data_IF_969760421780
#
_entry.id   IF_969760421780
#
_cell.length_a   1.000
_cell.length_b   1.000
_cell.length_c   1.000
_cell.angle_alpha   90.00
_cell.angle_beta   90.00
_cell.angle_gamma   90.00
#
_symmetry.space_group_name_H-M   'P 1'
#
loop_
_entity.id
_entity.type
_entity.pdbx_description
1 polymer ?
#
# COMPACT_ATOMS: atom_id res chain seq x y z
N UNK A 1 -12.47 12.45 -15.55
CA UNK A 1 -13.59 12.94 -14.39
C UNK A 1 -13.75 14.05 -14.57
N UNK A 2 -15.25 14.56 -15.13
CA UNK A 2 -15.63 16.23 -14.96
C UNK A 2 -15.04 16.56 -14.20
N UNK A 3 -15.71 15.87 -12.80
CA UNK A 3 -16.19 16.13 -11.27
C UNK A 3 -14.63 16.63 -10.94
N UNK A 4 -13.33 16.37 -11.46
CA UNK A 4 -11.95 16.27 -10.94
C UNK A 4 -11.56 17.85 -11.63
N UNK A 5 -11.71 18.41 -12.92
CA UNK A 5 -11.90 19.30 -13.77
C UNK A 5 -12.44 20.28 -12.99
N UNK A 6 -13.52 20.77 -12.50
CA UNK A 6 -14.65 21.36 -12.24
C UNK A 6 -13.85 21.59 -10.70
N UNK A 7 -13.15 20.51 -9.30
CA UNK A 7 -12.65 20.62 -8.16
C UNK A 7 -11.61 21.81 -8.56
N UNK A 8 -11.14 20.93 -9.53
CA UNK A 8 -9.38 21.98 -9.78
C UNK A 8 -9.73 23.44 -10.53
N UNK A 9 -11.15 23.91 -10.99
CA UNK A 9 -11.10 25.02 -11.45
C UNK A 9 -11.93 25.58 -10.24
N UNK A 10 -12.49 25.19 -9.61
CA UNK A 10 -13.02 25.93 -7.95
C UNK A 10 -12.15 26.25 -7.06
N UNK A 11 -10.60 25.61 -7.86
CA UNK A 11 -9.51 26.12 -6.78
C UNK A 11 -9.61 28.13 -7.13
N UNK A 12 -9.47 28.32 -7.84
CA UNK A 12 -9.66 29.68 -8.07
C UNK A 12 -11.02 30.56 -7.90
N UNK A 13 -11.65 30.21 -7.72
CA UNK A 13 -13.46 30.85 -7.80
C UNK A 13 -13.79 30.48 -6.71
N UNK A 14 -13.96 31.04 -5.79
CA UNK A 14 -15.04 31.41 -4.41
C UNK A 14 -16.51 31.09 -4.62
N UNK A 15 -16.99 31.52 -5.82
CA UNK A 15 -18.24 31.22 -6.08
C UNK A 15 -18.52 30.04 -6.87
N UNK A 16 -17.76 29.28 -7.37
CA UNK A 16 -17.71 28.03 -8.24
C UNK A 16 -17.63 27.12 -6.84
N UNK A 17 -16.92 26.96 -5.83
CA UNK A 17 -16.43 26.73 -4.29
C UNK A 17 -17.91 26.34 -3.95
N UNK A 18 -18.51 27.85 -3.14
CA UNK A 18 -19.61 27.63 -2.71
C UNK A 18 -20.96 27.09 -3.18
N UNK A 19 -21.01 27.24 -4.43
CA UNK A 19 -22.21 26.43 -5.36
C UNK A 19 -21.91 24.98 -5.91
N UNK A 20 -20.56 24.66 -5.60
CA UNK A 20 -20.33 23.23 -5.41
C UNK A 20 -21.12 22.21 -4.40
N UNK A 21 -20.56 23.21 -3.09
CA UNK A 21 -20.59 22.74 -1.60
C UNK A 21 -22.47 22.94 -1.47
N UNK A 22 -22.85 23.65 -2.00
CA UNK A 22 -24.23 24.15 -1.92
C UNK A 22 -25.24 22.50 -3.04
N UNK A 23 -24.67 22.07 -3.23
CA UNK A 23 -25.39 21.22 -4.34
C UNK A 23 -25.24 19.80 -4.05
N UNK A 24 -26.83 19.37 -3.07
CA UNK A 24 -27.30 18.07 -2.80
C UNK A 24 -26.49 16.73 -3.16
N UNK A 25 -25.80 15.52 -2.56
CA UNK A 25 -25.02 15.14 -2.88
C UNK A 25 -23.72 15.29 -3.64
N UNK A 26 -23.19 15.99 -3.62
CA UNK A 26 -21.87 16.36 -4.01
C UNK A 26 -20.78 15.36 -3.05
N UNK A 27 -21.07 15.59 -1.91
CA UNK A 27 -20.07 14.81 -0.50
C UNK A 27 -20.24 13.43 -0.68
N UNK A 28 -20.89 12.76 -1.39
CA UNK A 28 -20.64 11.44 -1.38
C UNK A 28 -19.42 11.08 -2.73
N UNK A 29 -19.54 11.93 -4.00
CA UNK A 29 -18.66 11.97 -4.92
C UNK A 29 -16.86 12.77 -4.18
N UNK A 30 -17.27 13.63 -3.48
CA UNK A 30 -15.82 14.26 -2.77
C UNK A 30 -15.15 13.29 -1.92
N UNK A 31 -15.68 12.16 -1.28
CA UNK A 31 -14.95 11.53 -0.37
C UNK A 31 -13.92 10.64 -1.45
N UNK A 32 -14.00 10.37 -2.96
CA UNK A 32 -13.10 9.82 -3.33
C UNK A 32 -11.98 10.79 -4.28
N UNK A 33 -12.66 11.68 -4.11
CA UNK A 33 -11.78 12.91 -4.50
C UNK A 33 -10.53 14.11 -4.00
N UNK A 34 -11.34 14.07 -3.03
CA UNK A 34 -10.68 14.67 -1.83
C UNK A 34 -9.43 14.09 -1.21
N UNK A 35 -8.62 13.00 -1.17
CA UNK A 35 -7.70 12.60 -0.76
C UNK A 35 -6.66 12.50 -2.30
N UNK A 36 -7.12 12.98 -3.61
CA UNK A 36 -6.35 13.00 -5.02
C UNK A 36 -6.00 14.37 -5.40
N UNK A 37 -6.19 15.48 -4.24
CA UNK A 37 -5.96 17.52 -4.82
C UNK A 37 -4.73 17.38 -3.86
N UNK A 38 -4.30 18.76 -4.15
CA UNK A 38 -3.38 18.95 -3.23
C UNK A 38 -3.30 19.60 -1.78
N UNK A 39 -2.43 19.73 -1.00
CA UNK A 39 -2.44 20.16 -0.28
C UNK A 39 -3.34 21.55 0.25
N UNK A 40 -3.02 22.35 -0.83
CA UNK A 40 -3.78 24.00 -0.77
C UNK A 40 -4.83 24.06 -0.88
N UNK A 41 -5.96 23.04 -2.06
CA UNK A 41 -6.90 22.91 -2.50
C UNK A 41 -7.78 21.91 -1.20
N UNK A 42 -7.28 21.00 -0.58
CA UNK A 42 -7.48 20.33 0.34
C UNK A 42 -7.97 21.43 1.60
N UNK A 43 -7.23 22.50 2.10
CA UNK A 43 -7.18 23.52 3.55
C UNK A 43 -8.43 24.24 2.35
N UNK A 44 -8.36 24.92 0.80
CA UNK A 44 -9.42 25.76 0.74
C UNK A 44 -10.92 25.43 1.11
N UNK A 45 -10.81 24.03 0.47
CA UNK A 45 -12.29 22.98 0.42
C UNK A 45 -12.56 22.96 1.54
N UNK A 46 -11.95 22.45 2.74
CA UNK A 46 -12.34 22.42 4.03
C UNK A 46 -12.49 24.34 4.98
N UNK A 47 -12.11 24.78 4.02
CA UNK A 47 -12.29 26.18 5.06
C UNK A 47 -13.96 26.52 4.11
N UNK A 48 -13.90 26.08 3.02
CA UNK A 48 -15.25 26.63 2.31
C UNK A 48 -16.58 25.51 3.16
N UNK A 49 -16.15 24.67 3.30
CA UNK A 49 -17.21 23.55 4.01
C UNK A 49 -17.36 23.76 5.55
N UNK A 50 -16.42 24.19 6.33
CA UNK A 50 -16.49 24.48 7.44
C UNK A 50 -17.20 25.83 7.62
N UNK A 51 -17.65 26.94 5.90
CA UNK A 51 -18.54 28.17 6.50
C UNK A 51 -19.71 27.47 6.31
N UNK A 52 -19.86 26.67 5.52
CA UNK A 52 -20.92 26.19 4.50
C UNK A 52 -22.33 24.98 5.53
N UNK A 53 -21.59 24.38 6.49
CA UNK A 53 -22.19 22.95 6.97
C UNK A 53 -20.94 22.38 7.58
N UNK A 54 -21.11 23.01 8.78
CA UNK A 54 -20.15 22.90 10.60
C UNK A 54 -20.18 21.15 10.89
N UNK A 55 -21.83 21.46 10.99
CA UNK A 55 -22.56 19.51 11.32
C UNK A 55 -21.90 18.62 10.80
N UNK A 56 -22.25 18.53 9.36
CA UNK A 56 -21.77 17.93 8.04
C UNK A 56 -20.28 16.97 8.08
N UNK A 57 -19.42 18.22 7.90
CA UNK A 57 -18.19 17.90 8.90
C UNK A 57 -17.80 17.52 9.59
N UNK A 58 -18.12 17.72 10.28
CA UNK A 58 -17.96 17.37 11.55
C UNK A 58 -17.84 15.43 11.77
N UNK A 59 -19.07 15.20 11.46
CA UNK A 59 -19.49 13.63 10.76
C UNK A 59 -18.64 13.22 10.22
N UNK A 60 -18.45 13.94 9.35
CA UNK A 60 -17.61 13.35 8.01
C UNK A 60 -16.22 12.95 8.64
N UNK A 61 -15.59 13.84 9.17
CA UNK A 61 -14.08 14.04 9.63
C UNK A 61 -13.94 12.75 11.05
N UNK A 62 -15.35 12.81 11.66
CA UNK A 62 -15.55 11.84 12.99
C UNK A 62 -15.91 9.97 12.45
N UNK A 63 -16.47 10.18 11.30
CA UNK A 63 -16.26 8.75 10.52
C UNK A 63 -14.99 8.41 10.04
N UNK A 64 -14.50 9.10 9.36
CA UNK A 64 -13.08 9.38 8.85
C UNK A 64 -11.66 8.77 9.96
N UNK A 65 -12.09 9.75 10.80
CA UNK A 65 -10.78 9.63 11.87
C UNK A 65 -11.59 7.84 12.83
N UNK A 66 -12.93 7.41 12.50
CA UNK A 66 -12.73 6.10 13.36
C UNK A 66 -12.48 5.41 12.08
N UNK A 67 -12.38 5.53 10.73
CA UNK A 67 -11.65 4.31 9.78
C UNK A 67 -10.14 4.25 9.89
N UNK A 68 -9.73 5.45 10.29
CA UNK A 68 -8.13 5.59 9.69
C UNK A 68 -7.87 4.83 11.75
N UNK A 69 -8.29 5.28 12.38
CA UNK A 69 -8.26 4.85 13.56
C UNK A 69 -8.18 2.91 13.58
N UNK A 70 -9.17 2.33 12.79
CA UNK A 70 -9.44 1.00 12.71
C UNK A 70 -8.54 0.35 11.61
N UNK A 71 -7.92 1.14 10.81
CA UNK A 71 -7.13 0.54 9.76
C UNK A 71 -5.65 1.01 10.38
N UNK A 72 -5.56 1.93 11.32
CA UNK A 72 -4.04 1.56 11.93
C UNK A 72 -4.15 0.49 13.14
N UNK A 73 -5.11 0.55 13.95
CA UNK A 73 -5.15 -0.59 14.08
C UNK A 73 -4.84 -2.33 13.87
N UNK A 74 -6.34 -2.25 12.54
CA UNK A 74 -5.60 -3.70 11.75
C UNK A 74 -4.32 -3.80 11.25
N UNK A 75 -3.56 -2.17 11.08
CA UNK A 75 -1.59 -2.50 10.56
C UNK A 75 -1.21 -2.61 11.92
N UNK A 76 -1.09 -2.61 12.69
CA UNK A 76 -0.45 -2.53 14.12
C UNK A 76 -0.56 -3.77 14.35
N UNK A 77 -1.74 -4.56 14.74
CA UNK A 77 -1.90 -5.90 14.76
C UNK A 77 -1.30 -7.00 13.95
N UNK A 78 -1.42 -6.70 12.70
CA UNK A 78 -0.53 -7.12 11.63
C UNK A 78 0.88 -7.30 11.95
N UNK A 79 1.56 -6.07 12.23
CA UNK A 79 2.55 -6.34 12.42
C UNK A 79 3.17 -6.66 13.85
N UNK A 80 2.07 -6.69 14.41
CA UNK A 80 2.52 -7.83 16.18
C UNK A 80 2.93 -9.14 15.66
N UNK A 81 1.31 -9.69 15.04
CA UNK A 81 1.82 -11.48 14.17
C UNK A 81 2.77 -11.47 13.86
N UNK A 82 3.04 -10.57 12.40
CA UNK A 82 4.27 -10.78 11.61
C UNK A 82 5.64 -10.78 12.81
N UNK A 83 5.80 -9.83 13.67
CA UNK A 83 7.11 -10.02 14.67
C UNK A 83 7.32 -11.01 15.31
N UNK A 84 6.07 -12.24 15.68
CA UNK A 84 5.49 -13.01 16.16
C UNK A 84 6.25 -14.23 15.16
N UNK A 85 5.71 -13.89 14.08
CA UNK A 85 6.67 -15.46 13.09
C UNK A 85 8.09 -15.21 13.13
N UNK A 86 8.35 -13.62 13.06
CA UNK A 86 9.97 -13.26 12.90
C UNK A 86 10.72 -13.98 14.13
N UNK A 87 9.88 -13.71 15.61
CA UNK A 87 10.77 -14.69 16.71
C UNK A 87 10.96 -16.20 16.22
N UNK A 88 9.99 -16.96 15.74
CA UNK A 88 9.88 -18.49 15.80
C UNK A 88 10.82 -18.65 14.76
N UNK A 89 10.76 -17.46 13.82
CA UNK A 89 12.15 -17.93 12.18
C UNK A 89 13.37 -18.21 12.85
N UNK A 90 13.99 -16.77 13.41
CA UNK A 90 15.12 -16.72 14.32
C UNK A 90 15.33 -17.94 15.80
N UNK A 91 14.32 -18.45 15.73
CA UNK A 91 14.46 -19.83 16.45
C UNK A 91 14.59 -20.54 15.98
N UNK A 92 14.61 -20.81 15.06
CA UNK A 92 14.38 -21.96 13.29
C UNK A 92 12.94 -22.57 14.06
N UNK A 93 11.96 -22.19 14.81
CA UNK A 93 11.07 -23.15 14.76
C UNK A 93 10.03 -23.00 14.04
N UNK A 94 10.00 -22.56 12.92
CA UNK A 94 9.37 -21.80 11.51
C UNK A 94 10.44 -21.65 10.45
N UNK A 95 9.90 -22.12 9.47
CA UNK A 95 10.81 -21.25 8.03
C UNK A 95 10.54 -20.04 7.64
N UNK A 96 11.17 -19.23 6.90
CA UNK A 96 10.64 -17.89 6.14
C UNK A 96 8.93 -18.49 5.39
N UNK A 97 9.19 -19.47 4.41
CA UNK A 97 8.50 -20.42 3.35
C UNK A 97 7.00 -20.58 4.01
N UNK A 98 7.49 -21.39 5.30
CA UNK A 98 6.05 -21.46 6.38
C UNK A 98 5.41 -20.36 7.04
N UNK A 99 6.01 -19.25 6.96
CA UNK A 99 5.30 -17.98 7.39
C UNK A 99 4.72 -16.77 6.54
N UNK A 100 5.78 -17.34 5.22
CA UNK A 100 4.94 -16.39 3.88
C UNK A 100 3.64 -17.17 3.21
N UNK A 101 3.70 -18.54 3.05
CA UNK A 101 2.56 -19.27 2.84
C UNK A 101 1.56 -19.28 3.34
N UNK A 102 1.74 -19.04 4.93
CA UNK A 102 0.48 -18.78 5.98
C UNK A 102 0.19 -17.80 5.81
N UNK A 103 0.79 -16.70 5.05
CA UNK A 103 0.20 -15.26 5.19
C UNK A 103 -0.08 -15.20 3.52
N UNK A 104 0.13 -15.49 2.83
CA UNK A 104 -0.45 -15.49 1.28
C UNK A 104 -1.69 -16.48 1.26
N UNK A 105 -2.00 -17.04 1.67
CA UNK A 105 -3.30 -18.35 1.70
C UNK A 105 -4.03 -17.38 2.29
N UNK A 106 -3.78 -16.41 3.61
CA UNK A 106 -4.48 -15.78 4.01
C UNK A 106 -4.71 -14.28 3.82
N UNK A 107 -4.52 -13.93 2.57
CA UNK A 107 -4.24 -12.75 1.99
C UNK A 107 -4.21 -11.77 2.81
N UNK A 108 -2.75 -11.74 3.64
CA UNK A 108 -2.18 -10.98 4.48
C UNK A 108 -1.37 -9.91 3.76
N UNK A 109 -1.15 -9.96 2.72
CA UNK A 109 0.10 -8.70 1.90
C UNK A 109 0.95 -7.97 2.63
N UNK A 110 -0.04 -7.45 4.18
CA UNK A 110 1.10 -6.21 4.94
C UNK A 110 1.74 -7.01 5.85
N UNK A 111 1.55 -8.73 6.53
CA UNK A 111 2.02 -9.03 7.05
C UNK A 111 3.61 -9.64 6.23
N UNK A 112 3.56 -9.87 5.28
CA UNK A 112 4.50 -10.56 4.00
C UNK A 112 4.98 -9.10 3.59
N UNK A 113 4.73 -8.07 3.95
CA UNK A 113 5.96 -6.94 3.60
C UNK A 113 6.90 -6.56 5.20
N UNK A 114 6.15 -7.14 5.86
CA UNK A 114 6.50 -6.95 7.42
C UNK A 114 8.04 -7.90 7.46
N UNK A 115 7.21 -9.14 7.21
CA UNK A 115 8.06 -9.90 7.19
C UNK A 115 9.96 -9.79 6.10
N UNK A 116 9.38 -9.76 4.67
CA UNK A 116 10.51 -8.77 4.05
C UNK A 116 10.97 -7.99 4.01
N UNK A 117 10.86 -6.84 5.26
CA UNK A 117 11.49 -5.75 5.29
C UNK A 117 12.04 -6.10 6.77
N UNK A 118 12.11 -7.07 7.31
CA UNK A 118 12.63 -7.25 8.27
C UNK A 118 13.96 -8.51 7.35
N UNK A 119 14.24 -9.18 6.51
CA UNK A 119 14.87 -9.71 6.05
C UNK A 119 15.59 -8.58 4.88
N UNK A 120 15.15 -7.94 4.15
CA UNK A 120 15.96 -7.49 3.44
C UNK A 120 16.45 -5.78 4.12
N UNK A 121 15.91 -5.51 5.48
CA UNK A 121 16.26 -3.95 5.98
C UNK A 121 15.75 -3.43 4.67
N UNK A 122 14.81 -3.52 4.29
CA UNK A 122 13.81 -2.08 3.66
C UNK A 122 13.09 -1.97 4.26
N UNK A 123 12.45 -0.29 3.80
CA UNK A 123 11.61 0.47 4.26
C UNK A 123 9.87 -0.83 3.87
N UNK A 124 9.37 -0.79 4.79
CA UNK A 124 7.75 -2.06 4.35
C UNK A 124 7.45 -0.99 3.80
N UNK A 125 7.11 0.27 3.35
CA UNK A 125 5.81 1.29 2.20
C UNK A 125 6.96 0.47 0.99
N UNK A 126 7.88 0.29 0.69
CA UNK A 126 8.41 0.31 -0.35
C UNK A 126 7.99 -1.22 -0.60
N UNK A 127 8.05 -2.09 -0.02
CA UNK A 127 7.52 -3.86 -0.43
C UNK A 127 6.61 -3.80 -0.37
N UNK A 128 5.74 -3.21 0.39
CA UNK A 128 3.76 -2.94 0.30
C UNK A 128 3.71 -2.61 -0.93
N UNK A 129 4.31 -1.69 -1.43
CA UNK A 129 3.80 -1.21 -3.00
C UNK A 129 4.00 -1.87 -3.71
N UNK A 130 5.54 -2.75 -3.94
CA UNK A 130 5.97 -3.88 -4.73
C UNK A 130 4.89 -4.93 -5.08
N UNK A 131 4.03 -5.16 -3.62
CA UNK A 131 3.35 -6.96 -3.32
C UNK A 131 2.02 -6.26 -4.23
N UNK A 132 1.44 -4.99 -4.25
CA UNK A 132 -0.04 -4.42 -4.75
C UNK A 132 0.07 -4.12 -6.14
N UNK A 133 1.67 -3.80 -6.36
CA UNK A 133 1.64 -2.94 -7.90
C UNK A 133 1.25 -4.25 -9.11
N UNK A 134 1.06 -3.74 -10.06
CA UNK A 134 0.26 -4.85 -11.47
C UNK A 134 1.71 -5.77 -12.18
N UNK A 135 2.95 -4.59 -11.80
CA UNK A 135 4.25 -5.17 -12.26
C UNK A 135 4.79 -5.67 -11.56
N UNK A 136 5.02 -6.73 -11.62
CA UNK A 136 6.07 -7.29 -10.76
C UNK A 136 7.62 -7.65 -10.22
N UNK A 137 7.93 -7.03 -11.82
CA UNK A 137 9.81 -6.97 -11.75
C UNK A 137 9.81 -7.11 -10.55
N UNK A 138 9.84 -5.77 -9.92
CA UNK A 138 10.24 -5.31 -8.44
C UNK A 138 10.23 -6.67 -7.13
N UNK A 139 8.90 -7.00 -7.09
CA UNK A 139 8.47 -8.04 -6.35
C UNK A 139 9.48 -9.39 -6.63
N UNK A 140 9.87 -9.75 -8.14
CA UNK A 140 10.61 -11.08 -8.41
C UNK A 140 11.89 -10.96 -7.72
N UNK A 141 12.81 -9.78 -7.81
CA UNK A 141 13.57 -9.11 -7.53
C UNK A 141 13.52 -9.53 -5.71
N UNK A 142 12.55 -9.14 -5.44
CA UNK A 142 12.65 -9.22 -3.68
C UNK A 142 12.66 -10.57 -3.58
N UNK A 143 11.46 -11.15 -3.94
CA UNK A 143 11.46 -12.66 -3.40
C UNK A 143 13.03 -13.46 -3.96
N UNK A 144 13.63 -13.21 -4.97
CA UNK A 144 14.89 -13.75 -5.53
C UNK A 144 15.81 -13.56 -4.43
N UNK A 145 16.08 -12.07 -3.75
CA UNK A 145 16.71 -11.83 -2.64
C UNK A 145 16.64 -12.49 -1.12
N UNK A 146 15.68 -12.93 -0.98
CA UNK A 146 15.24 -13.25 0.42
C UNK A 146 15.39 -14.70 0.61
N UNK A 147 15.75 -15.10 -0.71
CA UNK A 147 16.38 -16.67 -0.78
C UNK A 147 14.92 -17.45 -0.05
N UNK A 148 13.33 -17.58 -0.93
CA UNK A 148 12.57 -18.33 -0.84
C UNK A 148 12.54 -19.64 -1.45
N UNK A 149 11.84 -20.54 -0.93
CA UNK A 149 11.20 -21.27 -2.25
C UNK A 149 10.13 -21.01 -3.67
N UNK A 150 9.90 -21.74 -4.47
CA UNK A 150 8.88 -21.86 -5.91
C UNK A 150 7.75 -21.45 -5.55
N UNK A 151 7.27 -22.30 -4.38
CA UNK A 151 6.16 -22.74 -4.08
C UNK A 151 5.66 -21.28 -3.17
N UNK A 152 6.14 -21.20 -1.64
CA UNK A 152 6.24 -19.62 -1.55
C UNK A 152 6.32 -18.21 -2.62
N UNK A 153 6.98 -18.51 -3.75
CA UNK A 153 6.48 -17.52 -4.68
C UNK A 153 5.19 -17.52 -5.65
N UNK A 154 5.00 -18.76 -5.67
CA UNK A 154 3.54 -19.44 -6.18
C UNK A 154 1.93 -18.82 -5.15
N UNK A 155 2.56 -18.48 -4.02
CA UNK A 155 1.47 -18.23 -3.33
C UNK A 155 0.99 -16.78 -3.53
N UNK A 156 2.80 -15.76 -3.21
CA UNK A 156 2.70 -14.90 -3.47
C UNK A 156 1.84 -14.42 -4.41
N UNK A 157 2.19 -14.96 -5.60
CA UNK A 157 1.42 -14.92 -7.10
C UNK A 157 -0.15 -15.22 -6.90
N UNK A 158 -0.52 -16.25 -6.27
CA UNK A 158 -1.93 -16.38 -6.31
C UNK A 158 -2.68 -15.61 -5.46
N UNK A 159 -1.87 -15.14 -3.98
CA UNK A 159 -2.99 -14.07 -3.18
C UNK A 159 -2.71 -12.57 -4.40
N UNK A 160 -1.61 -12.06 -5.08
CA UNK A 160 -1.78 -10.89 -5.38
C UNK A 160 -2.66 -10.97 -6.98
N UNK A 161 -2.97 -12.18 -7.39
CA UNK A 161 -3.65 -12.59 -8.53
C UNK A 161 -5.32 -12.12 -7.63
N UNK A 162 -5.83 -12.60 -6.48
CA UNK A 162 -7.13 -12.12 -6.02
C UNK A 162 -7.46 -11.15 -5.38
N UNK A 163 -5.93 -10.30 -5.07
CA UNK A 163 -6.73 -8.57 -4.19
C UNK A 163 -6.31 -8.15 -5.89
N UNK A 164 -5.61 -8.65 -6.82
CA UNK A 164 -5.80 -7.41 -7.83
C UNK A 164 -6.44 -7.57 -8.25
N UNK A 165 -7.06 -8.79 -8.57
CA UNK A 165 -8.08 -9.51 -9.76
C UNK A 165 -7.55 -9.84 -11.44
N UNK A 166 -6.42 -10.13 -11.32
CA UNK A 166 -5.69 -10.77 -12.51
C UNK A 166 -6.05 -12.06 -12.73
N UNK A 167 -6.23 -12.71 -13.93
CA UNK A 167 -5.69 -13.47 -14.29
C UNK A 167 -4.59 -14.45 -13.57
N UNK A 168 -5.34 -15.92 -13.31
CA UNK A 168 -4.32 -17.00 -12.83
C UNK A 168 -3.09 -16.98 -13.45
N UNK A 169 -3.33 -16.96 -15.16
CA UNK A 169 -2.06 -17.07 -16.05
C UNK A 169 -1.15 -16.49 -15.59
N UNK A 170 -1.43 -15.19 -14.62
CA UNK A 170 -0.16 -14.46 -14.43
C UNK A 170 0.75 -14.31 -13.36
N UNK A 171 0.15 -15.41 -12.51
CA UNK A 171 0.39 -16.43 -11.23
C UNK A 171 2.26 -17.64 -12.28
N UNK A 172 2.06 -18.05 -13.15
CA UNK A 172 2.81 -18.95 -13.84
C UNK A 172 4.03 -17.80 -14.18
N UNK A 173 3.55 -16.88 -14.99
CA UNK A 173 4.81 -16.04 -15.95
C UNK A 173 5.48 -15.23 -14.28
N UNK A 174 4.76 -15.03 -13.38
CA UNK A 174 5.50 -14.58 -11.95
C UNK A 174 6.24 -15.74 -11.44
N UNK A 175 6.13 -16.69 -11.41
CA UNK A 175 6.87 -17.92 -10.91
C UNK A 175 8.15 -18.29 -12.18
N UNK A 176 7.79 -18.36 -13.43
CA UNK A 176 8.68 -18.45 -14.45
C UNK A 176 9.39 -16.94 -14.67
N UNK A 177 9.39 -15.68 -13.97
CA UNK A 177 10.32 -14.51 -14.01
C UNK A 177 11.20 -15.15 -12.63
N UNK A 178 10.64 -15.41 -11.56
CA UNK A 178 11.33 -15.30 -10.76
C UNK A 178 12.55 -16.96 -10.55
N UNK A 179 12.31 -18.08 -11.50
CA UNK A 179 13.13 -19.26 -11.75
C UNK A 179 14.38 -18.59 -12.25
N UNK A 180 13.77 -17.94 -13.44
CA UNK A 180 14.92 -17.34 -14.59
C UNK A 180 15.76 -16.07 -14.14
N UNK A 181 15.27 -15.36 -12.71
CA UNK A 181 15.98 -14.60 -11.86
C UNK A 181 17.39 -14.79 -11.46
N UNK A 182 18.78 -14.58 -11.63
CA UNK A 182 19.87 -14.17 -11.09
C UNK A 182 19.84 -13.95 -9.88
N UNK A 183 20.18 -14.75 -8.95
CA UNK A 183 20.33 -14.55 -7.63
C UNK A 183 21.24 -13.26 -7.20
N UNK A 184 22.75 -13.53 -7.90
CA UNK A 184 23.66 -12.30 -7.06
C UNK A 184 23.00 -10.92 -7.99
N UNK A 185 22.88 -11.06 -9.33
CA UNK A 185 21.95 -10.21 -9.62
C UNK A 185 20.88 -9.37 -8.87
N UNK A 186 20.37 -10.24 -8.35
CA UNK A 186 19.23 -10.08 -7.61
C UNK A 186 19.96 -9.04 -5.87
N UNK A 187 20.78 -10.04 -5.09
CA UNK A 187 21.51 -9.25 -4.06
C UNK A 187 21.95 -7.71 -4.70
N UNK A 188 22.70 -7.34 -5.93
CA UNK A 188 23.36 -6.61 -5.90
C UNK A 188 22.46 -5.48 -6.44
N UNK A 189 21.31 -5.80 -6.98
CA UNK A 189 19.73 -4.62 -7.09
C UNK A 189 19.59 -4.55 -5.47
N UNK A 190 19.28 -5.16 -4.91
CA UNK A 190 18.38 -5.22 -3.24
C UNK A 190 19.66 -4.24 -2.50
N UNK A 191 21.06 -4.09 -2.56
CA UNK A 191 22.29 -3.45 -1.82
C UNK A 191 22.12 -1.98 -2.72
N UNK A 192 21.64 -1.94 -4.21
CA UNK A 192 21.49 -0.61 -4.49
C UNK A 192 20.30 0.41 -4.43
N UNK A 193 19.23 -0.82 -3.89
CA UNK A 193 17.63 -0.14 -3.56
C UNK A 193 17.89 0.44 -2.30
N UNK A 194 18.53 -0.43 -1.22
CA UNK A 194 19.01 -0.46 0.08
C UNK A 194 19.46 1.09 0.15
N UNK A 195 20.72 1.04 -0.48
CA UNK A 195 21.42 2.38 -0.49
C UNK A 195 20.58 4.33 -1.29
N UNK A 196 19.98 3.71 -2.10
CA UNK A 196 18.76 4.94 -2.50
C UNK A 196 18.14 5.32 -1.48
N UNK A 197 17.52 4.12 -0.76
CA UNK A 197 16.24 4.25 -0.45
C UNK A 197 16.56 5.19 1.27
N UNK A 198 18.10 4.63 1.58
CA UNK A 198 18.38 5.57 2.78
C UNK A 198 18.92 6.96 2.63
N UNK A 199 19.39 6.84 1.48
CA UNK A 199 19.82 8.50 1.31
C UNK A 199 18.85 9.35 1.33
N UNK A 200 17.69 8.58 0.34
CA UNK A 200 16.23 9.58 0.75
C UNK A 200 15.76 10.41 2.37
N UNK A 201 15.92 9.19 2.95
CA UNK A 201 15.74 9.47 4.45
C UNK A 201 16.67 10.33 4.76
N UNK A 202 17.88 10.27 4.69
CA UNK A 202 18.95 11.35 5.12
C UNK A 202 18.65 13.12 4.46
N UNK A 203 17.97 13.16 3.49
CA UNK A 203 17.66 14.64 2.90
C UNK A 203 16.39 15.15 3.18
N UNK A 204 15.64 14.45 4.02
CA UNK A 204 14.68 14.90 4.89
C UNK A 204 14.39 14.66 5.86
#
# INVERSE_FOLDING_TARGET
>A
DGLRKIVTHAQDDQKLASNLVSRVNIFDQLKGVLPTLSSESQKQFNNVLIANNPAELEALMETANKELARSRLLKKTDQIQAKAEINKINKGSLTKDDAIIKFAKSDKPAKISTLFASFVKLDQKYISNSLLQMNSDALVVLCKSVDISVEAVREIGEMRCRILHMPSSTVDKFVNDFKNMDEDASQRTMRFVGLQTNLKKSIV
#
